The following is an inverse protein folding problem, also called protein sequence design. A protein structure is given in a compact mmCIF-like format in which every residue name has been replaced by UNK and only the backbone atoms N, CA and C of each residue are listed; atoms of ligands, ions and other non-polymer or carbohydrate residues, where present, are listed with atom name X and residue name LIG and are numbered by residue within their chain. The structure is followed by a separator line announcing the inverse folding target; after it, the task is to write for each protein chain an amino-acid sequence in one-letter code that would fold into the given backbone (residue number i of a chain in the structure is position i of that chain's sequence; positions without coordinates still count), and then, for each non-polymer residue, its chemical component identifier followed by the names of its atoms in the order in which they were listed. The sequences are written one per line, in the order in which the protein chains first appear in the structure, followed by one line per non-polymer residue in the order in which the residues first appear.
data_IF_884139860737
#
_entry.id   IF_884139860737
#
_cell.length_a   1.000
_cell.length_b   1.000
_cell.length_c   1.000
_cell.angle_alpha   90.00
_cell.angle_beta   90.00
_cell.angle_gamma   90.00
#
_symmetry.space_group_name_H-M   'P 1'
#
loop_
_entity.id
_entity.type
_entity.pdbx_description
1 polymer ?
#
# COMPACT_ATOMS: atom_id res chain seq x y z
N UNK A 1 -87.20 -35.66 23.79
CA UNK A 1 -86.00 -35.93 23.96
C UNK A 1 -84.91 -36.44 23.37
N UNK A 2 -85.33 -36.99 21.69
CA UNK A 2 -84.16 -37.23 20.69
C UNK A 2 -83.78 -36.21 20.42
N UNK A 3 -84.56 -35.09 19.78
CA UNK A 3 -83.63 -33.83 19.13
C UNK A 3 -82.86 -33.27 19.99
N UNK A 4 -82.84 -33.42 21.32
CA UNK A 4 -81.88 -32.81 22.69
C UNK A 4 -80.85 -32.88 22.63
N UNK A 5 -80.99 -34.57 22.75
CA UNK A 5 -79.63 -35.62 23.33
C UNK A 5 -78.74 -35.18 21.42
N UNK A 6 -79.63 -34.88 20.25
CA UNK A 6 -78.83 -34.47 18.90
C UNK A 6 -78.15 -33.22 18.97
N UNK A 7 -78.84 -32.17 19.74
CA UNK A 7 -78.43 -30.79 19.84
C UNK A 7 -76.62 -30.94 20.82
N UNK A 8 -77.45 -31.65 22.06
CA UNK A 8 -76.09 -31.85 23.12
C UNK A 8 -75.02 -32.08 22.38
N UNK A 9 -75.06 -33.46 21.45
CA UNK A 9 -74.06 -34.28 20.82
C UNK A 9 -73.10 -33.39 19.43
N UNK A 10 -73.85 -32.61 19.06
CA UNK A 10 -73.60 -31.57 18.03
C UNK A 10 -73.04 -30.70 18.43
N UNK A 11 -73.17 -30.00 19.57
CA UNK A 11 -72.60 -28.59 20.44
C UNK A 11 -71.46 -29.40 21.25
N UNK A 12 -71.07 -30.42 21.41
CA UNK A 12 -69.95 -30.93 21.93
C UNK A 12 -69.28 -31.65 21.13
N UNK A 13 -69.28 -31.82 19.85
CA UNK A 13 -68.16 -31.76 18.40
C UNK A 13 -68.11 -30.76 18.41
N UNK A 14 -68.98 -29.50 17.99
CA UNK A 14 -68.44 -28.18 17.77
C UNK A 14 -67.34 -27.67 18.64
N UNK A 15 -67.65 -27.55 19.53
CA UNK A 15 -66.51 -27.75 20.76
C UNK A 15 -65.41 -28.40 20.91
N UNK A 16 -65.51 -29.39 20.74
CA UNK A 16 -64.10 -30.40 20.85
C UNK A 16 -63.43 -29.74 19.30
N UNK A 17 -64.44 -29.87 18.32
CA UNK A 17 -63.54 -29.44 17.38
C UNK A 17 -62.86 -27.89 17.18
N UNK A 18 -63.49 -27.07 17.77
CA UNK A 18 -62.67 -25.31 18.18
C UNK A 18 -61.78 -25.47 18.94
N UNK A 19 -61.81 -26.45 20.11
CA UNK A 19 -60.85 -26.86 20.99
C UNK A 19 -59.41 -27.47 20.11
N UNK A 20 -59.64 -28.52 19.09
CA UNK A 20 -58.63 -28.98 18.55
C UNK A 20 -58.08 -27.86 17.43
N UNK A 21 -59.01 -26.97 17.08
CA UNK A 21 -58.55 -26.30 16.00
C UNK A 21 -57.65 -24.93 16.88
N UNK A 22 -58.12 -24.45 17.73
CA UNK A 22 -57.32 -23.72 18.92
C UNK A 22 -56.46 -23.91 19.61
N UNK A 23 -56.00 -25.61 19.90
CA UNK A 23 -54.44 -26.08 20.21
C UNK A 23 -54.09 -25.92 18.99
N UNK A 24 -54.24 -26.87 17.65
CA UNK A 24 -53.53 -26.91 16.49
C UNK A 24 -52.62 -25.30 16.36
N UNK A 25 -53.39 -24.66 15.79
CA UNK A 25 -53.36 -22.91 15.66
C UNK A 25 -52.56 -22.03 16.84
N UNK A 26 -52.35 -22.78 18.61
CA UNK A 26 -51.44 -22.49 19.13
C UNK A 26 -50.07 -22.96 19.19
N UNK A 27 -50.19 -24.59 19.08
CA UNK A 27 -49.09 -24.78 18.42
C UNK A 27 -48.15 -24.46 16.98
N UNK A 28 -48.96 -24.01 16.41
CA UNK A 28 -48.36 -23.63 15.08
C UNK A 28 -47.50 -22.50 15.08
N UNK A 29 -48.27 -21.31 15.82
CA UNK A 29 -48.10 -19.98 16.43
C UNK A 29 -46.33 -20.19 17.07
N UNK A 30 -46.45 -21.34 17.91
CA UNK A 30 -45.39 -21.24 18.98
C UNK A 30 -44.29 -22.33 17.92
N UNK A 31 -44.66 -23.29 16.81
CA UNK A 31 -43.31 -23.33 16.14
C UNK A 31 -43.04 -22.44 14.90
N UNK A 32 -43.46 -21.41 14.25
CA UNK A 32 -43.62 -20.32 13.49
C UNK A 32 -42.79 -19.35 14.52
N UNK A 33 -43.21 -18.87 15.66
CA UNK A 33 -41.88 -18.18 16.83
C UNK A 33 -40.88 -18.67 17.10
N UNK A 34 -40.73 -20.22 17.37
CA UNK A 34 -39.02 -20.86 17.46
C UNK A 34 -38.36 -20.65 16.56
N UNK A 35 -39.40 -20.84 15.63
CA UNK A 35 -38.32 -21.26 13.83
C UNK A 35 -38.29 -19.52 13.79
N UNK A 36 -38.52 -18.54 13.73
CA UNK A 36 -38.33 -17.23 13.55
C UNK A 36 -37.08 -16.55 14.56
N UNK A 37 -37.48 -17.34 15.97
CA UNK A 37 -36.34 -16.83 16.79
C UNK A 37 -34.94 -17.31 16.26
N UNK A 38 -35.07 -18.93 15.69
CA UNK A 38 -33.70 -19.60 15.68
C UNK A 38 -33.63 -18.94 13.73
N UNK A 39 -33.95 -18.56 13.24
CA UNK A 39 -33.70 -17.70 12.06
C UNK A 39 -33.19 -16.55 12.41
N UNK A 40 -33.88 -15.41 13.44
CA UNK A 40 -32.71 -13.86 14.07
C UNK A 40 -32.18 -14.62 14.50
N UNK A 41 -31.53 -15.86 15.33
CA UNK A 41 -30.14 -15.84 15.83
C UNK A 41 -29.47 -16.31 15.07
N UNK A 42 -29.59 -17.12 14.37
CA UNK A 42 -28.75 -17.79 12.82
C UNK A 42 -28.14 -17.04 11.93
N UNK A 43 -29.37 -15.69 11.64
CA UNK A 43 -29.24 -14.42 10.47
C UNK A 43 -29.19 -13.29 10.85
N UNK A 44 -29.56 -12.85 12.22
CA UNK A 44 -29.26 -11.64 12.96
C UNK A 44 -27.96 -10.54 12.80
N UNK A 45 -28.23 -9.77 12.09
CA UNK A 45 -26.80 -8.91 12.22
C UNK A 45 -26.34 -8.63 13.44
N UNK A 46 -26.29 -8.98 14.69
CA UNK A 46 -25.81 -8.94 16.13
C UNK A 46 -25.23 -10.53 16.30
N UNK A 47 -25.62 -11.27 16.19
CA UNK A 47 -25.78 -12.64 16.36
C UNK A 47 -25.20 -13.94 15.40
N UNK A 48 -25.29 -13.88 14.37
CA UNK A 48 -25.39 -14.42 13.10
C UNK A 48 -24.00 -14.14 11.66
N UNK A 49 -24.60 -12.96 11.64
CA UNK A 49 -24.06 -12.14 10.72
C UNK A 49 -22.86 -11.77 10.84
N UNK A 50 -21.71 -11.54 12.34
CA UNK A 50 -20.40 -11.49 12.36
C UNK A 50 -20.73 -9.77 12.91
N UNK A 51 -19.89 -9.45 13.37
CA UNK A 51 -19.41 -8.15 13.95
C UNK A 51 -19.19 -7.27 12.45
N UNK A 52 -20.35 -6.04 12.66
CA UNK A 52 -20.14 -5.04 11.63
C UNK A 52 -19.68 -5.54 10.16
N UNK A 53 -20.45 -6.54 9.69
CA UNK A 53 -20.29 -7.52 8.79
C UNK A 53 -20.13 -6.36 7.02
N UNK A 54 -21.10 -5.57 6.98
CA UNK A 54 -21.24 -4.80 6.34
C UNK A 54 -19.96 -3.67 5.95
N UNK A 55 -19.49 -2.90 7.12
CA UNK A 55 -18.56 -2.12 7.09
C UNK A 55 -17.59 -2.93 6.79
N UNK A 56 -17.15 -4.22 7.58
CA UNK A 56 -16.06 -4.99 7.68
C UNK A 56 -15.57 -5.28 5.97
N UNK A 57 -16.77 -5.61 5.21
CA UNK A 57 -16.82 -6.00 4.02
C UNK A 57 -16.04 -4.58 2.71
N UNK A 58 -16.78 -3.35 3.10
CA UNK A 58 -16.09 -2.21 2.71
C UNK A 58 -14.86 -1.82 3.08
N UNK A 59 -14.52 -1.86 3.99
CA UNK A 59 -12.88 -1.87 4.47
C UNK A 59 -12.18 -2.89 3.86
N UNK A 60 -12.50 -3.84 3.94
CA UNK A 60 -11.85 -4.92 2.60
C UNK A 60 -11.69 -4.66 1.46
N UNK A 61 -12.71 -4.11 1.12
CA UNK A 61 -12.83 -3.48 -0.44
C UNK A 61 -12.03 -2.47 -0.75
N UNK A 62 -12.21 -1.38 0.26
CA UNK A 62 -11.57 -0.19 0.34
C UNK A 62 -9.40 -0.33 0.08
N UNK A 63 -9.36 -1.55 1.32
CA UNK A 63 -7.66 -1.81 1.35
C UNK A 63 -7.51 -2.45 0.23
N UNK A 64 -8.16 -3.63 -0.25
CA UNK A 64 -7.72 -4.36 -1.82
C UNK A 64 -7.42 -3.06 -2.83
N UNK A 65 -8.74 -2.43 -3.30
CA UNK A 65 -8.78 -1.24 -3.92
C UNK A 65 -7.30 -0.38 -3.97
N UNK A 66 -7.34 0.16 -2.73
CA UNK A 66 -5.79 0.81 -2.04
C UNK A 66 -4.53 0.17 -2.31
N UNK A 67 -4.32 -1.29 -2.29
CA UNK A 67 -3.02 -2.21 -2.46
C UNK A 67 -2.75 -1.76 -4.42
N UNK A 68 -3.80 -1.95 -4.38
CA UNK A 68 -4.09 -1.83 -6.21
C UNK A 68 -3.09 -0.09 -6.63
N UNK A 69 -4.20 0.81 -6.63
CA UNK A 69 -3.67 2.05 -6.69
C UNK A 69 -2.24 2.31 -6.16
N UNK A 70 -1.83 1.91 -4.51
CA UNK A 70 -0.50 2.49 -4.33
C UNK A 70 0.50 1.64 -5.38
N UNK A 71 0.31 0.71 -6.13
CA UNK A 71 1.12 0.18 -7.14
C UNK A 71 1.55 1.31 -8.56
N UNK A 72 -0.03 1.50 -8.91
CA UNK A 72 0.12 2.45 -10.41
C UNK A 72 0.67 4.09 -9.53
N UNK A 73 0.27 4.79 -8.59
CA UNK A 73 0.76 5.90 -7.32
C UNK A 73 2.49 5.71 -7.68
N UNK A 74 3.12 4.65 -7.33
CA UNK A 74 4.40 4.16 -6.82
C UNK A 74 5.18 4.56 -8.19
N UNK A 75 4.47 3.68 -9.44
CA UNK A 75 5.01 4.07 -10.92
C UNK A 75 5.37 4.92 -11.63
N UNK A 76 4.30 5.99 -10.97
CA UNK A 76 4.17 7.44 -11.54
C UNK A 76 5.24 8.10 -10.40
N UNK A 77 5.56 8.29 -9.39
CA UNK A 77 5.86 8.86 -8.50
C UNK A 77 7.94 8.44 -9.23
N UNK A 78 7.84 7.73 -9.16
CA UNK A 78 8.92 6.81 -10.03
C UNK A 78 9.47 7.87 -10.73
N UNK A 79 8.63 7.39 -12.22
CA UNK A 79 8.30 8.09 -13.14
C UNK A 79 8.65 9.36 -12.71
N UNK A 80 8.29 10.43 -12.19
CA UNK A 80 8.60 11.91 -12.21
C UNK A 80 10.35 11.95 -11.51
N UNK A 81 10.75 11.19 -10.80
CA UNK A 81 12.28 11.41 -10.21
C UNK A 81 12.80 11.79 -11.08
N UNK A 82 14.07 12.50 -11.16
CA UNK A 82 14.69 12.95 -11.98
C UNK A 82 16.24 11.97 -12.69
N UNK A 83 15.92 11.02 -11.93
CA UNK A 83 17.16 9.70 -12.37
C UNK A 83 16.48 8.43 -13.14
N UNK A 84 15.28 8.70 -13.45
CA UNK A 84 14.19 7.06 -13.78
C UNK A 84 14.03 7.86 -15.04
N UNK A 85 13.78 6.51 -15.78
CA UNK A 85 13.62 6.62 -17.28
C UNK A 85 14.66 7.35 -18.28
N UNK A 86 16.03 7.43 -17.99
CA UNK A 86 17.11 7.83 -19.11
C UNK A 86 17.12 9.42 -19.28
N UNK A 87 16.73 10.11 -17.97
CA UNK A 87 16.29 12.13 -17.77
C UNK A 87 17.72 12.34 -18.31
N UNK A 88 18.24 13.09 -18.82
CA UNK A 88 19.81 13.62 -19.16
C UNK A 88 19.23 15.35 -18.84
N UNK A 89 19.91 15.83 -18.36
CA UNK A 89 20.03 17.35 -18.24
C UNK A 89 21.01 18.22 -18.74
N UNK A 90 20.72 19.40 -19.03
CA UNK A 90 21.66 20.75 -20.02
C UNK A 90 22.73 20.84 -18.99
N UNK A 91 22.29 21.25 -17.86
CA UNK A 91 22.92 21.47 -16.60
C UNK A 91 23.23 21.18 -15.63
N UNK A 92 23.71 20.19 -14.66
CA UNK A 92 23.69 19.89 -13.63
C UNK A 92 23.87 20.76 -11.89
N UNK A 93 24.47 21.77 -12.68
CA UNK A 93 24.76 23.22 -11.95
C UNK A 93 23.32 23.52 -11.53
N UNK A 94 22.46 23.87 -12.51
CA UNK A 94 21.01 24.40 -12.65
C UNK A 94 20.10 23.24 -11.47
N UNK A 95 19.68 22.31 -11.52
CA UNK A 95 19.24 21.27 -10.65
C UNK A 95 19.99 21.53 -9.12
N UNK A 96 21.43 21.43 -9.40
CA UNK A 96 21.98 21.60 -7.56
C UNK A 96 21.45 22.90 -7.34
N UNK A 97 21.37 23.86 -8.11
CA UNK A 97 20.94 25.30 -7.49
C UNK A 97 19.23 25.27 -7.40
N UNK A 98 18.37 24.76 -8.03
CA UNK A 98 17.35 24.46 -7.73
C UNK A 98 16.77 23.77 -6.53
N UNK A 99 17.70 23.03 -5.84
CA UNK A 99 16.95 21.62 -5.20
C UNK A 99 18.02 22.45 -3.91
N UNK A 100 18.73 23.56 -4.06
CA UNK A 100 19.21 24.33 -2.96
C UNK A 100 18.12 25.50 -2.22
N UNK A 101 17.97 26.37 -3.22
CA UNK A 101 17.01 27.35 -3.36
C UNK A 101 15.66 26.63 -2.67
N UNK A 102 15.02 25.28 -3.05
CA UNK A 102 14.22 24.95 -2.36
C UNK A 102 14.34 25.10 -1.16
N UNK A 103 15.13 24.12 -0.58
CA UNK A 103 15.98 23.71 0.29
C UNK A 103 16.14 25.26 1.47
N UNK A 104 16.82 26.39 0.91
CA UNK A 104 16.44 27.38 1.81
C UNK A 104 15.37 27.63 1.73
N UNK A 105 14.35 28.55 0.82
CA UNK A 105 12.67 28.24 0.61
C UNK A 105 11.99 27.59 1.95
N UNK A 106 12.18 26.51 1.98
CA UNK A 106 10.82 25.61 2.33
C UNK A 106 11.67 24.54 3.51
N UNK A 107 12.69 24.39 3.59
CA UNK A 107 13.28 23.61 4.79
C UNK A 107 14.73 24.08 5.22
N UNK A 108 14.44 25.23 5.69
CA UNK A 108 15.84 26.12 6.33
C UNK A 108 16.13 25.63 7.27
N UNK A 109 17.22 24.69 7.75
CA UNK A 109 17.58 24.57 9.09
C UNK A 109 17.74 25.45 10.35
N UNK A 110 17.97 24.96 11.48
CA UNK A 110 17.75 26.13 12.51
C UNK A 110 19.82 26.96 12.59
N UNK A 111 20.79 25.83 12.35
CA UNK A 111 21.96 26.07 12.13
C UNK A 111 22.45 27.02 10.71
N UNK A 112 21.52 27.07 9.54
CA UNK A 112 21.85 28.17 8.02
C UNK A 112 21.30 29.14 8.16
N UNK A 113 20.22 29.61 9.20
CA UNK A 113 19.35 30.65 9.57
C UNK A 113 19.95 31.27 10.75
N UNK A 114 20.73 30.87 11.54
CA UNK A 114 21.90 31.22 12.38
C UNK A 114 22.86 31.72 12.05
N UNK A 115 23.40 31.17 10.90
CA UNK A 115 24.78 31.84 9.84
C UNK A 115 23.80 32.66 9.07
N UNK A 116 22.61 32.41 9.18
CA UNK A 116 22.47 34.04 7.93
C UNK A 116 21.94 33.69 6.38
N UNK A 117 21.69 32.04 6.28
CA UNK A 117 21.90 31.95 4.84
C UNK A 117 20.58 31.60 4.24
N UNK A 118 19.42 31.77 5.39
CA UNK A 118 17.84 31.99 4.99
C UNK A 118 17.34 31.95 6.35
N UNK A 119 15.69 31.63 5.83
CA UNK A 119 14.99 32.17 7.15
C UNK A 119 14.21 30.39 7.48
N UNK A 120 14.61 30.56 8.86
CA UNK A 120 14.02 29.39 9.55
C UNK A 120 12.60 29.12 9.20
N UNK A 121 12.51 27.44 8.82
CA UNK A 121 11.95 26.86 7.95
C UNK A 121 10.56 26.49 9.48
N UNK A 122 9.25 26.10 8.59
CA UNK A 122 8.55 25.51 9.79
C UNK A 122 8.81 24.09 9.81
N UNK A 123 9.26 23.38 8.68
CA UNK A 123 9.89 22.16 9.07
C UNK A 123 11.47 22.13 8.10
N UNK A 124 12.55 22.26 9.32
CA UNK A 124 13.43 22.44 9.14
C UNK A 124 14.50 21.44 8.65
N UNK A 125 15.03 21.36 7.65
CA UNK A 125 15.84 19.95 7.24
C UNK A 125 14.80 18.69 6.91
N UNK A 126 13.65 19.02 6.35
CA UNK A 126 12.36 18.32 5.99
C UNK A 126 13.09 17.10 4.75
N UNK A 127 13.59 17.76 3.79
CA UNK A 127 14.15 17.26 2.52
C UNK A 127 15.17 16.72 2.96
N UNK A 128 15.79 16.57 4.03
CA UNK A 128 17.51 15.70 4.26
C UNK A 128 16.31 14.38 5.03
N UNK A 129 14.87 14.65 5.64
CA UNK A 129 14.37 14.07 6.67
C UNK A 129 14.03 12.38 6.06
N UNK A 130 14.42 11.81 5.99
CA UNK A 130 13.68 10.39 5.32
C UNK A 130 12.83 9.30 6.69
N UNK A 131 12.63 9.83 8.11
CA UNK A 131 11.48 9.47 8.65
C UNK A 131 9.99 9.99 8.27
N UNK A 132 9.70 11.30 7.26
CA UNK A 132 8.79 11.56 7.17
C UNK A 132 8.46 10.78 5.76
N UNK A 133 8.97 9.94 5.22
CA UNK A 133 8.66 8.46 4.04
C UNK A 133 7.47 7.76 4.79
N UNK A 134 7.56 7.86 5.86
CA UNK A 134 6.65 6.48 7.26
C UNK A 134 5.67 6.76 7.56
N UNK A 135 5.25 8.59 7.63
CA UNK A 135 4.19 9.16 8.20
C UNK A 135 3.41 9.05 7.19
N UNK A 136 2.15 9.56 7.18
CA UNK A 136 1.02 9.37 7.00
C UNK A 136 0.42 11.15 6.63
N UNK A 137 0.93 11.15 5.47
CA UNK A 137 0.97 12.75 4.51
C UNK A 137 -0.23 13.09 3.83
N UNK A 138 -0.82 14.31 3.92
CA UNK A 138 -1.62 14.73 2.76
C UNK A 138 -0.83 15.35 1.52
N UNK A 139 -1.37 15.17 0.23
CA UNK A 139 -0.69 15.36 -0.99
C UNK A 139 -1.09 16.48 -1.15
N UNK A 140 0.36 17.36 -1.29
CA UNK A 140 0.21 18.70 -1.29
C UNK A 140 0.84 19.50 -0.50
N UNK A 141 0.58 18.85 0.81
CA UNK A 141 1.27 19.53 2.07
C UNK A 141 3.03 19.78 1.85
N UNK A 142 3.71 20.66 2.78
CA UNK A 142 4.99 20.80 2.89
C UNK A 142 5.96 19.46 3.29
N UNK A 143 5.10 18.60 3.63
CA UNK A 143 5.90 17.47 4.21
C UNK A 143 5.43 16.46 3.05
N UNK A 144 4.31 16.64 2.58
CA UNK A 144 4.53 15.74 0.82
C UNK A 144 5.66 16.37 0.01
N UNK A 145 6.04 17.74 -0.17
CA UNK A 145 7.05 18.03 -0.92
C UNK A 145 8.14 17.73 -0.41
N UNK A 146 8.53 17.69 0.82
CA UNK A 146 9.89 17.38 1.35
C UNK A 146 10.05 15.65 1.09
N UNK A 147 9.33 14.76 1.02
CA UNK A 147 9.20 13.48 1.25
C UNK A 147 9.43 13.68 -0.70
N UNK A 148 9.23 14.60 -1.47
CA UNK A 148 9.59 14.41 -2.77
C UNK A 148 11.03 14.98 -2.69
N UNK A 149 11.54 15.75 -2.19
CA UNK A 149 13.16 16.23 -2.12
C UNK A 149 13.93 15.31 -1.16
N UNK A 150 13.45 14.26 -0.38
CA UNK A 150 14.25 13.21 0.38
C UNK A 150 14.56 12.32 -1.02
N UNK A 151 13.46 11.64 -1.47
CA UNK A 151 13.78 11.13 -2.68
C UNK A 151 14.88 11.16 -3.63
N UNK A 152 14.68 12.67 -4.02
CA UNK A 152 15.32 13.18 -5.44
C UNK A 152 17.05 13.52 -4.32
N UNK A 153 17.14 13.66 -3.30
CA UNK A 153 18.43 13.44 -2.21
C UNK A 153 19.12 12.22 -2.32
N UNK A 154 18.87 11.32 -2.32
CA UNK A 154 19.00 10.37 -2.25
C UNK A 154 19.25 9.61 -3.37
N UNK A 155 18.54 10.04 -4.37
CA UNK A 155 18.36 9.35 -5.69
C UNK A 155 20.29 10.20 -6.25
N UNK A 156 20.27 11.44 -5.43
CA UNK A 156 21.35 11.88 -6.13
C UNK A 156 20.40 13.16 -7.87
N UNK A 157 22.18 13.73 -8.85
CA UNK A 157 21.50 14.46 -9.67
C UNK A 157 21.30 13.63 -11.18
N UNK A 158 21.26 13.72 -11.79
CA UNK A 158 20.90 13.33 -13.06
C UNK A 158 21.96 13.51 -14.15
N UNK A 159 22.19 12.99 -14.77
CA UNK A 159 23.32 12.90 -15.61
C UNK A 159 23.40 14.00 -17.16
N UNK A 160 24.66 14.46 -17.19
CA UNK A 160 24.42 15.97 -18.35
C UNK A 160 24.02 15.15 -19.84
N UNK A 161 23.21 15.96 -20.36
CA UNK A 161 22.65 15.20 -21.86
C UNK A 161 24.24 15.98 -22.90
N UNK A 162 24.39 14.97 -23.84
CA UNK A 162 25.21 15.39 -25.01
C UNK A 162 24.84 15.81 -26.53
N UNK A 163 25.21 16.91 -26.72
CA UNK A 163 24.95 17.48 -28.11
C UNK A 163 24.81 15.76 -28.88
N UNK A 164 24.01 16.15 -30.40
CA UNK A 164 23.65 15.45 -30.83
C UNK A 164 24.92 15.05 -31.74
N UNK A 165 25.92 15.80 -31.53
CA UNK A 165 27.39 15.05 -32.28
C UNK A 165 28.29 14.70 -31.45
N UNK A 166 27.98 14.87 -30.53
CA UNK A 166 28.96 14.37 -29.95
C UNK A 166 28.41 12.61 -29.54
N UNK A 167 26.80 12.33 -29.00
CA UNK A 167 26.31 11.75 -29.06
C UNK A 167 26.48 10.57 -29.83
N UNK A 168 26.42 10.50 -31.42
CA UNK A 168 26.97 9.75 -32.16
C UNK A 168 29.13 9.25 -32.13
N UNK A 169 29.12 9.69 -31.47
CA UNK A 169 30.81 9.52 -31.81
C UNK A 169 30.95 8.10 -30.48
N UNK A 170 31.98 7.20 -30.53
CA UNK A 170 32.15 6.01 -30.21
C UNK A 170 31.98 6.21 -28.47
N UNK A 171 32.75 7.22 -28.15
CA UNK A 171 33.15 7.34 -27.13
C UNK A 171 31.41 8.21 -26.14
N UNK A 172 30.38 8.70 -27.21
CA UNK A 172 29.26 9.33 -26.09
C UNK A 172 28.10 8.20 -26.59
N UNK A 173 28.48 7.42 -27.42
CA UNK A 173 27.90 5.94 -27.31
C UNK A 173 28.17 5.07 -26.11
N UNK A 174 29.40 5.23 -25.92
CA UNK A 174 30.00 4.49 -24.51
C UNK A 174 29.47 5.29 -23.07
N UNK A 175 29.35 6.36 -23.04
CA UNK A 175 28.74 7.41 -22.50
C UNK A 175 26.68 6.82 -22.32
N UNK A 176 26.55 7.02 -23.06
CA UNK A 176 24.97 6.72 -23.13
C UNK A 176 24.42 5.67 -22.83
N UNK A 177 25.27 4.52 -22.83
CA UNK A 177 25.27 3.09 -21.89
C UNK A 177 25.59 3.00 -21.41
N UNK A 178 26.19 3.61 -20.61
CA UNK A 178 27.09 4.35 -18.96
C UNK A 178 25.73 4.74 -18.50
N UNK A 179 25.40 5.48 -18.97
CA UNK A 179 24.00 5.91 -18.11
C UNK A 179 22.90 5.56 -18.13
N UNK A 180 22.39 5.33 -19.54
CA UNK A 180 21.23 3.70 -19.12
C UNK A 180 21.60 2.78 -18.01
N UNK A 181 22.78 2.26 -18.14
CA UNK A 181 22.60 1.15 -16.90
C UNK A 181 22.93 1.91 -15.57
N UNK A 182 23.15 3.01 -15.03
CA UNK A 182 23.12 3.58 -14.00
C UNK A 182 21.73 3.98 -13.69
N UNK A 183 20.80 4.36 -14.86
CA UNK A 183 19.58 4.87 -14.37
C UNK A 183 18.98 3.65 -14.73
N UNK A 184 19.16 2.49 -15.04
CA UNK A 184 18.72 1.43 -14.91
C UNK A 184 18.64 0.75 -13.46
N UNK A 185 19.89 0.68 -13.34
CA UNK A 185 20.36 0.57 -11.45
C UNK A 185 19.28 1.40 -10.56
N UNK A 186 19.29 2.35 -10.78
CA UNK A 186 18.61 3.21 -9.65
C UNK A 186 16.90 3.01 -9.81
N UNK A 187 16.60 3.34 -11.42
CA UNK A 187 15.01 2.43 -11.24
C UNK A 187 14.71 1.41 -9.74
N UNK A 188 15.11 0.77 -9.08
CA UNK A 188 14.55 0.04 -8.52
C UNK A 188 14.57 0.24 -7.06
N UNK A 189 16.08 1.10 -6.24
CA UNK A 189 15.53 1.89 -5.43
C UNK A 189 14.82 3.01 -5.39
N UNK A 190 14.38 3.65 -6.47
CA UNK A 190 13.65 4.49 -7.15
C UNK A 190 12.33 4.37 -6.98
N UNK A 191 11.93 3.14 -7.66
CA UNK A 191 10.61 2.52 -7.25
C UNK A 191 10.19 2.19 -5.81
N UNK A 192 10.93 1.58 -4.95
CA UNK A 192 11.26 1.21 -3.71
C UNK A 192 10.57 2.36 -2.66
N UNK A 193 11.25 3.51 -2.62
CA UNK A 193 11.33 4.37 -2.22
C UNK A 193 9.88 5.13 -2.43
N UNK A 194 8.94 4.88 -3.81
CA UNK A 194 8.24 5.75 -4.55
C UNK A 194 7.01 4.78 -3.72
N UNK A 195 7.19 3.47 -3.63
CA UNK A 195 5.98 2.46 -3.06
C UNK A 195 5.85 3.02 -1.29
N UNK A 196 6.71 3.23 -0.86
CA UNK A 196 6.84 3.90 0.73
C UNK A 196 6.36 4.92 1.07
N UNK A 197 6.66 5.83 -0.27
CA UNK A 197 5.78 7.30 -0.24
C UNK A 197 3.99 7.24 -0.58
N UNK A 198 3.99 6.36 -1.57
CA UNK A 198 2.26 6.20 -1.54
C UNK A 198 1.63 5.47 -0.99
N UNK A 199 2.38 4.29 -0.22
CA UNK A 199 1.66 3.43 0.70
C UNK A 199 0.90 4.81 2.26
N UNK A 200 2.10 5.62 2.05
CA UNK A 200 1.83 6.55 3.06
C UNK A 200 1.71 8.01 2.62
N UNK A 201 0.95 8.02 1.55
CA UNK A 201 -0.10 9.15 1.01
C UNK A 201 -1.03 9.39 1.22
N UNK A 202 -1.76 10.17 1.61
CA UNK A 202 -3.18 10.37 1.90
C UNK A 202 -4.29 10.11 0.70
N UNK A 203 -4.36 9.34 -0.18
CA UNK A 203 -4.96 9.43 -1.33
C UNK A 203 -6.13 8.24 -1.19
N UNK A 204 -6.77 7.46 0.02
CA UNK A 204 -8.17 6.84 -0.50
C UNK A 204 -9.02 7.29 0.45
N UNK A 205 -10.12 7.14 0.40
CA UNK A 205 -10.95 7.50 1.96
C UNK A 205 -11.46 5.98 2.14
N UNK A 206 -10.99 6.65 3.74
CA UNK A 206 -12.13 5.32 4.15
C UNK A 206 -13.46 5.35 4.40
N UNK A 207 -13.96 4.31 5.47
CA UNK A 207 -15.86 4.53 5.24
C UNK A 207 -16.62 5.53 5.65
N UNK A 208 -15.84 6.53 6.51
CA UNK A 208 -16.51 7.66 6.88
C UNK A 208 -16.25 8.86 5.92
N UNK A 209 -15.52 8.38 4.73
CA UNK A 209 -14.93 9.48 3.91
C UNK A 209 -13.97 10.36 4.08
N UNK A 210 -13.23 10.14 4.86
CA UNK A 210 -11.99 10.74 5.19
C UNK A 210 -11.09 10.19 5.09
N UNK A 211 -10.14 11.10 3.89
CA UNK A 211 -8.42 10.67 3.49
C UNK A 211 -7.78 10.53 4.52
N UNK A 212 -7.12 9.38 3.86
CA UNK A 212 -6.31 8.37 5.07
C UNK A 212 -5.17 7.78 3.55
N UNK A 213 -4.36 7.04 4.42
CA UNK A 213 -3.43 6.01 3.48
C UNK A 213 -3.75 4.75 3.53
N UNK A 214 -3.02 4.02 2.66
CA UNK A 214 -3.16 2.25 2.59
C UNK A 214 -2.55 2.07 3.77
N UNK A 215 -1.20 2.67 4.79
CA UNK A 215 -1.31 1.81 6.04
C UNK A 215 -2.46 2.38 7.16
N UNK A 216 -2.92 3.41 6.90
CA UNK A 216 -4.05 4.17 8.09
C UNK A 216 -5.26 3.01 7.53
N UNK A 217 -5.28 2.66 6.37
CA UNK A 217 -6.72 1.64 6.52
C UNK A 217 -6.27 0.47 6.47
N UNK A 218 -5.12 -0.27 7.04
CA UNK A 218 -4.44 -1.84 7.73
C UNK A 218 -3.96 -1.03 8.87
N UNK A 219 -3.90 -0.55 9.36
CA UNK A 219 -4.19 0.10 10.98
C UNK A 219 -5.64 -0.31 11.37
N UNK A 220 -6.34 0.38 11.12
CA UNK A 220 -7.84 0.67 11.06
C UNK A 220 -8.83 -0.44 11.21
N UNK A 221 -8.00 -1.58 9.97
CA UNK A 221 -8.34 -2.62 10.13
C UNK A 221 -8.10 -3.57 11.41
N UNK A 222 -6.77 -3.50 11.53
CA UNK A 222 -6.33 -4.29 12.95
C UNK A 222 -6.44 -3.65 14.02
N UNK A 223 -6.84 -2.55 14.60
CA UNK A 223 -7.31 -1.77 15.56
C UNK A 223 -8.62 -2.25 15.39
N UNK A 224 -9.45 -2.50 15.06
CA UNK A 224 -10.88 -3.09 15.25
C UNK A 224 -11.08 -5.04 16.51
N UNK A 225 -10.01 -5.24 15.94
CA UNK A 225 -9.62 -7.07 16.42
C UNK A 225 -8.66 -6.14 17.48
N UNK A 226 -7.50 -5.93 17.40
CA UNK A 226 -6.32 -5.60 18.14
C UNK A 226 -6.06 -4.04 18.67
N UNK A 227 -6.45 -4.04 20.32
CA UNK A 227 -5.96 -2.49 20.88
C UNK A 227 -6.50 -1.19 20.65
N UNK A 228 -7.63 -1.44 19.77
CA UNK A 228 -8.33 -0.33 19.38
C UNK A 228 -9.68 0.19 20.64
N UNK A 229 -10.53 0.95 20.33
CA UNK A 229 -11.47 0.97 21.21
C UNK A 229 -12.42 0.01 20.46
N UNK A 230 -12.87 0.29 19.20
CA UNK A 230 -13.50 -1.09 18.51
C UNK A 230 -13.35 -2.52 18.65
N UNK A 231 -11.51 -2.69 19.42
CA UNK A 231 -11.81 -4.24 19.76
C UNK A 231 -12.37 -4.57 20.83
N UNK A 232 -12.71 -3.66 22.54
CA UNK A 232 -13.47 -3.71 23.44
C UNK A 232 -14.80 -4.56 22.73
N UNK A 233 -15.33 -3.82 21.73
CA UNK A 233 -17.02 -4.07 21.47
C UNK A 233 -16.89 -4.97 20.65
N UNK A 234 -15.94 -5.23 19.69
CA UNK A 234 -15.78 -6.46 19.44
C UNK A 234 -15.73 -7.92 19.96
N UNK A 235 -15.01 -7.62 21.20
CA UNK A 235 -14.58 -8.85 22.05
C UNK A 235 -16.17 -9.10 22.72
N UNK A 236 -16.83 -7.93 23.36
CA UNK A 236 -17.80 -8.04 23.45
C UNK A 236 -18.86 -8.84 23.01
N UNK A 237 -19.23 -8.62 21.38
CA UNK A 237 -19.80 -8.31 20.18
C UNK A 237 -19.53 -10.57 19.98
N UNK A 238 -17.85 -11.01 20.26
CA UNK A 238 -17.98 -12.46 20.36
C UNK A 238 -18.39 -13.35 21.23
N UNK A 239 -18.69 -12.93 22.43
CA UNK A 239 -19.10 -13.49 23.41
C UNK A 239 -20.30 -13.57 23.42
N UNK A 240 -21.20 -13.26 22.38
CA UNK A 240 -22.74 -13.43 22.17
C UNK A 240 -22.79 -13.70 20.76
N UNK A 241 -22.00 -14.22 20.34
CA UNK A 241 -22.00 -14.53 18.56
C UNK A 241 -22.16 -16.18 18.86
N UNK A 242 -23.51 -16.60 17.69
CA UNK A 242 -23.25 -18.17 17.54
C UNK A 242 -21.93 -18.48 16.98
N UNK A 243 -21.99 -20.21 16.92
CA UNK A 243 -21.07 -20.75 15.88
C UNK A 243 -20.83 -19.99 14.29
N UNK A 244 -21.65 -19.77 13.94
CA UNK A 244 -21.50 -19.85 12.60
C UNK A 244 -21.13 -18.43 12.68
N UNK A 245 -21.70 -17.42 13.45
CA UNK A 245 -21.03 -15.88 13.27
C UNK A 245 -19.65 -16.00 13.99
N UNK A 246 -19.35 -16.62 14.85
CA UNK A 246 -17.39 -16.88 15.29
C UNK A 246 -16.61 -17.52 13.91
N UNK A 247 -17.16 -17.98 12.98
CA UNK A 247 -16.74 -18.90 11.95
C UNK A 247 -16.48 -18.23 10.69
N UNK A 248 -17.43 -17.22 10.84
CA UNK A 248 -17.64 -15.93 9.72
C UNK A 248 -15.82 -14.90 10.03
N UNK A 249 -15.73 -14.66 11.50
CA UNK A 249 -14.86 -13.83 11.76
C UNK A 249 -14.22 -14.27 11.75
N UNK A 250 -13.81 -16.07 12.00
CA UNK A 250 -12.24 -16.08 12.41
C UNK A 250 -11.84 -16.40 10.49
N UNK A 251 -13.02 -16.22 9.92
CA UNK A 251 -12.47 -16.42 8.01
C UNK A 251 -12.13 -14.72 7.78
N UNK A 252 -12.81 -13.84 8.18
CA UNK A 252 -12.58 -12.14 7.78
C UNK A 252 -10.87 -12.19 8.33
N UNK A 253 -10.95 -12.49 9.75
CA UNK A 253 -9.43 -12.43 10.23
C UNK A 253 -8.23 -13.01 9.48
N UNK A 254 -8.60 -14.47 9.09
CA UNK A 254 -7.48 -15.30 8.23
C UNK A 254 -7.52 -14.59 6.78
N UNK A 255 -8.78 -13.97 6.30
CA UNK A 255 -8.11 -12.85 4.79
C UNK A 255 -7.19 -11.72 5.31
N UNK A 256 -7.48 -11.64 6.33
CA UNK A 256 -6.72 -9.89 6.90
C UNK A 256 -5.08 -10.02 6.64
N UNK A 257 -5.07 -11.94 7.41
CA UNK A 257 -4.09 -12.46 7.74
C UNK A 257 -3.29 -12.88 6.00
N UNK A 258 -3.88 -13.20 5.26
CA UNK A 258 -3.61 -13.46 4.54
C UNK A 258 -3.25 -12.59 2.92
N UNK A 259 -3.65 -11.35 3.42
CA UNK A 259 -3.46 -10.10 2.53
C UNK A 259 -2.06 -9.58 3.44
N UNK A 260 -1.81 -9.21 4.34
CA UNK A 260 -0.51 -8.51 5.26
C UNK A 260 0.28 -10.21 4.80
N UNK A 261 0.39 -11.02 4.62
CA UNK A 261 0.94 -12.20 3.87
C UNK A 261 1.71 -11.65 2.12
N UNK A 262 0.86 -11.42 1.72
CA UNK A 262 0.78 -10.79 0.38
C UNK A 262 1.64 -9.71 0.05
N UNK A 263 1.43 -8.68 1.25
CA UNK A 263 2.10 -7.49 1.32
C UNK A 263 3.37 -7.88 2.01
N UNK A 264 3.87 -8.46 2.59
CA UNK A 264 5.43 -9.41 3.10
C UNK A 264 5.78 -9.68 1.77
N UNK A 265 5.13 -10.97 0.76
CA UNK A 265 5.71 -10.95 -0.47
C UNK A 265 6.00 -10.35 -1.03
N UNK A 266 5.32 -9.00 -1.43
CA UNK A 266 5.54 -7.90 -2.18
C UNK A 266 6.73 -7.19 -1.75
N UNK A 267 6.65 -7.58 -0.77
CA UNK A 267 8.10 -6.67 -0.06
C UNK A 267 9.41 -7.23 -0.11
N UNK A 268 9.15 -8.15 0.27
CA UNK A 268 10.57 -9.24 -0.17
C UNK A 268 10.99 -9.53 -1.56
N UNK A 269 10.02 -9.51 -2.62
CA UNK A 269 10.24 -8.95 -3.59
C UNK A 269 11.33 -7.98 -4.28
N UNK A 270 10.87 -6.77 -3.65
CA UNK A 270 11.37 -5.69 -4.02
C UNK A 270 12.99 -5.77 -3.26
N UNK A 271 12.99 -5.93 -1.79
CA UNK A 271 14.22 -6.29 -1.03
C UNK A 271 15.17 -6.72 -2.25
N UNK A 272 14.62 -8.53 -2.46
CA UNK A 272 15.39 -9.14 -3.68
C UNK A 272 15.99 -8.10 -4.44
N UNK A 273 15.01 -7.40 -5.54
CA UNK A 273 15.42 -6.53 -6.69
C UNK A 273 16.13 -5.24 -6.06
N UNK A 274 16.10 -5.10 -4.98
CA UNK A 274 17.03 -3.79 -4.07
C UNK A 274 18.75 -4.47 -3.93
N UNK A 275 18.70 -5.87 -3.82
CA UNK A 275 20.32 -6.54 -3.46
C UNK A 275 20.67 -6.93 -4.75
N UNK A 276 19.84 -6.98 -5.82
CA UNK A 276 20.74 -7.35 -7.14
C UNK A 276 20.93 -6.53 -7.29
N UNK A 277 20.55 -5.13 -7.48
CA UNK A 277 20.92 -4.10 -7.99
C UNK A 277 21.67 -3.10 -7.39
N UNK A 278 22.24 -4.01 -5.98
CA UNK A 278 23.37 -3.60 -5.15
C UNK A 278 24.48 -4.36 -5.59
N UNK A 279 24.09 -5.39 -5.73
CA UNK A 279 25.28 -6.63 -6.26
C UNK A 279 25.78 -6.33 -7.81
N UNK A 280 24.64 -5.98 -8.35
CA UNK A 280 25.39 -5.80 -9.84
C UNK A 280 26.39 -3.87 -9.64
N UNK A 281 26.15 -3.26 -9.16
CA UNK A 281 27.03 -1.88 -9.05
C UNK A 281 28.20 -2.61 -8.44
N UNK A 282 28.29 -2.70 -7.44
CA UNK A 282 29.43 -3.99 -6.62
C UNK A 282 30.04 -4.43 -7.83
N UNK A 283 29.30 -5.33 -8.49
CA UNK A 283 30.04 -6.02 -9.75
C UNK A 283 31.11 -4.84 -10.95
N UNK A 284 30.62 -3.64 -10.83
CA UNK A 284 30.85 -2.86 -11.82
C UNK A 284 32.54 -2.68 -12.25
N UNK A 285 33.07 -2.39 -11.27
CA UNK A 285 34.36 -1.95 -11.25
C UNK A 285 35.38 -3.50 -11.85
N UNK A 286 34.45 -4.52 -11.46
CA UNK A 286 35.09 -5.69 -12.35
C UNK A 286 34.91 -5.83 -13.24
N UNK A 287 33.81 -5.78 -13.54
CA UNK A 287 33.65 -5.74 -15.19
C UNK A 287 34.54 -4.89 -16.24
N UNK A 288 34.49 -3.49 -15.74
CA UNK A 288 35.27 -2.17 -16.04
C UNK A 288 37.02 -2.47 -15.95
N UNK A 289 37.20 -3.31 -15.32
CA UNK A 289 38.96 -3.85 -15.14
C UNK A 289 38.65 -5.65 -16.34
N UNK A 290 37.99 -6.26 -16.19
CA UNK A 290 38.19 -7.09 -17.61
C UNK A 290 38.06 -6.64 -18.87
N UNK A 291 37.14 -5.37 -18.99
CA UNK A 291 37.10 -4.90 -20.41
C UNK A 291 38.89 -3.78 -20.46
N UNK A 292 39.53 -3.44 -19.45
CA UNK A 292 40.13 -2.78 -19.96
C UNK A 292 41.80 -4.05 -20.38
N UNK A 293 41.58 -5.02 -19.47
CA UNK A 293 42.65 -6.07 -19.70
C UNK A 293 42.10 -6.36 -21.12
N UNK A 294 41.18 -7.01 -21.35
CA UNK A 294 40.78 -7.04 -23.15
C UNK A 294 41.37 -6.10 -23.88
N UNK A 295 40.75 -5.23 -23.54
CA UNK A 295 41.16 -4.26 -24.49
C UNK A 295 43.06 -4.09 -25.00
N UNK A 296 43.67 -4.00 -23.47
CA UNK A 296 45.47 -4.04 -23.45
C UNK A 296 45.65 -5.46 -24.31
N UNK A 297 45.46 -6.75 -24.37
CA UNK A 297 45.35 -7.79 -24.86
C UNK A 297 45.75 -7.70 -25.56
N UNK A 298 44.27 -6.66 -26.60
CA UNK A 298 44.19 -6.94 -28.09
C UNK A 298 45.16 -5.78 -28.59
N UNK A 299 45.79 -4.50 -27.96
CA UNK A 299 46.94 -3.92 -28.21
C UNK A 299 48.32 -4.62 -28.30
N UNK A 300 48.06 -5.64 -27.55
CA UNK A 300 49.82 -6.49 -27.32
C UNK A 300 49.91 -6.68 -28.94
N UNK A 301 48.29 -8.12 -28.83
CA UNK A 301 48.91 -8.71 -30.74
C UNK A 301 48.62 -7.88 -31.77
N UNK A 302 48.11 -6.79 -31.18
CA UNK A 302 48.38 -6.16 -33.01
C UNK A 302 49.70 -5.40 -32.91
N UNK A 303 50.49 -5.07 -32.07
CA UNK A 303 51.80 -4.91 -32.16
C UNK A 303 52.74 -5.60 -31.88
N UNK A 304 52.62 -6.95 -32.00
CA UNK A 304 53.27 -8.09 -32.27
C UNK A 304 52.79 -8.60 -33.33
N UNK A 305 51.71 -8.40 -34.12
CA UNK A 305 51.30 -8.65 -35.62
C UNK A 305 52.13 -7.28 -36.95
N UNK A 306 52.25 -6.70 -36.49
CA UNK A 306 52.89 -5.25 -37.38
C UNK A 306 54.36 -5.99 -37.72
N UNK A 307 54.83 -5.93 -38.54
CA UNK A 307 56.32 -6.37 -39.46
C UNK A 307 56.67 -4.23 -39.25
N UNK A 308 57.80 -4.72 -38.03
CA UNK A 308 58.55 -3.29 -38.25
C UNK A 308 58.69 -3.27 -39.73
N UNK A 309 58.77 -2.19 -40.63
CA UNK A 309 59.69 -2.01 -42.11
C UNK A 309 60.71 -0.58 -41.31
#
# INVERSE_FOLDING_TARGET
AVKQKAQAANQITDATTKNTQTIASGIQALLQSDTLKKAQFAYGANTGQGFKSCEVLAENTNMSSASGQVIDQAADMATQTSQVGGKLVGSQQEVINQRLNVHKAEFCTVAEAQAGQCTLSKLPGGDTNASLLFKSVAPGSKEALARHYVRENILGTPDKSLSNATARTPAGQDYLQATNQKTALLAMPAYSLAVIDAQNTKSFKDIDGKMVSANDLIDQTIARYYGGPEAKKWQMAMAMQDPRGLLKEANIINGVSVYLDLQTYKQSLREEGLLSALLLAKSQPIKDDVKTKYGQSVKVKLSQTMPQF
#
